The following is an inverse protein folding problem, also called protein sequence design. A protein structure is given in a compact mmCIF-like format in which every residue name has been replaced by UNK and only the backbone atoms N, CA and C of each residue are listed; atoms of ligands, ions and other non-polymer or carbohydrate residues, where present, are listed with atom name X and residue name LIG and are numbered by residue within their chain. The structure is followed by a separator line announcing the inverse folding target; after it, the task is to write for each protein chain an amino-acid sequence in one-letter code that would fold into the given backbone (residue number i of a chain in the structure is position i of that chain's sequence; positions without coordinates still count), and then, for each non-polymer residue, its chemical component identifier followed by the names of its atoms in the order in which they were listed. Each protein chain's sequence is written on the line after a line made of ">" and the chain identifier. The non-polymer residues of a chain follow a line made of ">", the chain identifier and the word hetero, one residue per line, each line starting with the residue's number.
data_IF_676104485969
#
_entry.id   IF_676104485969
#
_cell.length_a   1.000
_cell.length_b   1.000
_cell.length_c   1.000
_cell.angle_alpha   90.00
_cell.angle_beta   90.00
_cell.angle_gamma   90.00
#
_symmetry.space_group_name_H-M   'P 1'
#
loop_
_entity.id
_entity.type
_entity.pdbx_description
1 polymer ?
#
# COMPACT_ATOMS: atom_id res chain seq x y z
N UNK A 1 1.74 -5.82 -9.45
CA UNK A 1 0.33 -5.02 -9.80
C UNK A 1 -0.66 -5.94 -9.04
N UNK A 2 -0.83 -6.95 -9.38
CA UNK A 2 -1.65 -8.04 -9.06
C UNK A 2 -1.84 -8.27 -7.44
N UNK A 3 -0.31 -7.97 -6.96
CA UNK A 3 0.00 -7.88 -5.52
C UNK A 3 -0.89 -6.68 -4.86
N UNK A 4 -0.59 -5.37 -4.87
CA UNK A 4 -0.99 -4.27 -4.98
C UNK A 4 -2.34 -3.68 -4.56
N UNK A 5 -3.17 -4.21 -6.15
CA UNK A 5 -4.89 -4.49 -6.16
C UNK A 5 -5.05 -5.40 -5.02
N UNK A 6 -4.88 -6.65 -4.46
CA UNK A 6 -5.26 -7.78 -3.99
C UNK A 6 -5.04 -6.84 -2.37
N UNK A 7 -4.59 -6.62 -2.06
CA UNK A 7 -4.07 -5.86 -0.98
C UNK A 7 -4.81 -4.61 -0.71
N UNK A 8 -5.32 -4.08 -1.84
CA UNK A 8 -6.74 -2.73 -1.54
C UNK A 8 -7.70 -3.45 -1.06
N UNK A 9 -8.00 -4.57 -2.24
CA UNK A 9 -9.58 -5.49 -2.22
C UNK A 9 -9.70 -6.06 -0.51
N UNK A 10 -8.35 -6.60 0.20
CA UNK A 10 -8.37 -7.33 1.51
C UNK A 10 -8.12 -6.12 1.94
N UNK A 11 -8.08 -4.89 2.34
CA UNK A 11 -8.35 -3.59 2.85
C UNK A 11 -9.83 -3.30 3.42
N UNK A 12 -10.28 -3.11 1.86
CA UNK A 12 -11.81 -2.76 1.50
C UNK A 12 -12.40 -4.54 2.51
N UNK A 13 -11.97 -5.29 2.11
CA UNK A 13 -12.67 -6.49 2.69
C UNK A 13 -13.14 -6.60 4.68
N UNK A 14 -12.15 -5.42 4.92
CA UNK A 14 -12.46 -5.31 6.60
C UNK A 14 -13.35 -4.85 7.19
N UNK A 15 -14.64 -3.97 6.01
CA UNK A 15 -15.23 -3.39 6.04
C UNK A 15 -16.64 -4.43 6.30
N UNK A 16 -16.61 -5.53 6.23
CA UNK A 16 -17.77 -6.83 6.06
C UNK A 16 -17.06 -7.69 7.67
N UNK A 17 -16.19 -7.20 8.19
CA UNK A 17 -15.85 -8.24 9.40
C UNK A 17 -16.95 -8.46 10.40
N UNK A 18 -17.98 -9.23 10.56
CA UNK A 18 -18.88 -9.94 11.20
C UNK A 18 -18.44 -10.66 12.20
N UNK A 19 -17.00 -11.17 11.93
CA UNK A 19 -16.64 -12.50 13.29
C UNK A 19 -15.07 -12.47 13.21
N UNK A 20 -14.65 -13.33 14.24
CA UNK A 20 -12.98 -13.63 14.55
C UNK A 20 -12.61 -13.97 13.34
N UNK A 21 -13.24 -15.18 12.62
CA UNK A 21 -12.35 -16.20 12.01
C UNK A 21 -12.72 -15.09 10.12
N UNK A 22 -13.39 -14.23 10.28
CA UNK A 22 -13.12 -12.92 8.92
C UNK A 22 -12.02 -12.17 9.49
N UNK A 23 -11.82 -12.21 10.28
CA UNK A 23 -10.56 -11.18 11.17
C UNK A 23 -9.37 -12.06 10.96
N UNK A 24 -9.13 -13.66 11.04
CA UNK A 24 -7.77 -14.02 11.01
C UNK A 24 -7.65 -14.76 9.56
N UNK A 25 -8.77 -14.83 8.62
CA UNK A 25 -8.55 -14.97 7.36
C UNK A 25 -8.06 -13.84 6.51
N UNK A 26 -8.85 -12.80 6.70
CA UNK A 26 -8.32 -11.33 6.18
C UNK A 26 -7.11 -10.87 6.82
N UNK A 27 -6.88 -11.03 8.14
CA UNK A 27 -5.21 -10.89 8.64
C UNK A 27 -4.07 -11.65 8.03
N UNK A 28 -4.00 -13.05 7.39
CA UNK A 28 -3.26 -13.86 6.55
C UNK A 28 -3.54 -13.41 5.27
N UNK A 29 -4.29 -13.03 4.62
CA UNK A 29 -4.38 -12.43 3.38
C UNK A 29 -3.35 -11.19 3.37
N UNK A 30 -4.02 -10.44 4.28
CA UNK A 30 -3.39 -8.91 3.83
C UNK A 30 -1.91 -9.10 4.38
N UNK A 31 -1.75 -9.88 5.66
CA UNK A 31 -0.13 -10.38 5.84
C UNK A 31 0.65 -10.49 4.61
N UNK A 32 0.28 -11.95 3.89
CA UNK A 32 0.96 -12.23 2.87
C UNK A 32 0.74 -11.07 1.58
N UNK A 33 0.05 -10.58 0.76
CA UNK A 33 0.01 -9.11 -0.15
C UNK A 33 0.91 -7.97 0.54
N UNK A 34 0.71 -7.87 1.78
CA UNK A 34 1.82 -6.70 2.26
C UNK A 34 3.04 -7.15 2.02
N UNK A 35 3.49 -7.98 2.84
CA UNK A 35 4.68 -8.43 2.58
C UNK A 35 5.28 -8.45 1.13
N UNK A 36 4.12 -9.53 0.12
CA UNK A 36 4.99 -9.25 -0.84
C UNK A 36 5.11 -7.99 -1.42
N UNK A 37 4.35 -6.92 -1.36
CA UNK A 37 4.26 -5.40 -2.02
C UNK A 37 5.73 -5.24 -1.19
N UNK A 38 6.26 -5.39 0.22
CA UNK A 38 7.53 -4.58 0.88
C UNK A 38 8.66 -4.79 0.07
N UNK A 39 8.32 -6.87 -0.10
CA UNK A 39 10.02 -6.94 -0.66
C UNK A 39 10.62 -6.51 -1.64
N UNK A 40 8.96 -6.29 -2.84
CA UNK A 40 9.23 -5.62 -3.84
C UNK A 40 10.05 -4.39 -4.09
N UNK A 41 9.71 -3.25 -2.92
CA UNK A 41 10.55 -2.22 -3.30
C UNK A 41 11.53 -2.46 -3.19
N UNK A 42 12.64 -3.40 -2.93
CA UNK A 42 14.27 -3.39 -3.06
C UNK A 42 14.77 -3.43 -4.84
N UNK A 43 14.06 -4.78 -5.11
CA UNK A 43 14.18 -4.94 -6.71
C UNK A 43 13.90 -3.34 -7.62
N UNK A 44 12.73 -3.32 -6.95
CA UNK A 44 12.10 -1.68 -8.41
C UNK A 44 12.72 -0.35 -8.24
N UNK A 45 12.73 -0.49 -6.97
CA UNK A 45 13.95 0.85 -7.00
C UNK A 45 15.56 0.52 -7.95
N UNK A 46 15.77 -0.63 -7.33
CA UNK A 46 17.25 -1.43 -8.05
C UNK A 46 16.92 -1.20 -9.71
N UNK A 47 15.90 -1.76 -10.21
CA UNK A 47 15.51 -1.24 -11.80
C UNK A 47 15.37 0.01 -12.43
N UNK A 48 14.94 0.74 -11.19
CA UNK A 48 14.65 2.40 -11.84
C UNK A 48 16.01 3.14 -11.47
N UNK A 49 17.20 2.68 -11.10
CA UNK A 49 18.01 3.42 -10.78
C UNK A 49 19.00 2.59 -12.17
N UNK A 50 19.65 4.08 -12.55
CA UNK A 50 20.47 3.60 -13.48
C UNK A 50 22.00 3.21 -13.41
N UNK A 51 22.41 3.71 -11.40
CA UNK A 51 23.66 3.73 -11.03
C UNK A 51 23.56 2.95 -9.79
N UNK A 52 24.02 1.86 -9.32
CA UNK A 52 23.94 1.38 -7.90
C UNK A 52 24.15 2.77 -6.65
N UNK A 53 25.41 4.07 -7.09
CA UNK A 53 25.41 4.84 -6.32
C UNK A 53 24.29 5.71 -5.76
N UNK A 54 23.45 5.46 -6.14
CA UNK A 54 22.05 6.59 -6.31
C UNK A 54 21.05 5.74 -6.12
N UNK A 55 20.95 4.66 -5.30
CA UNK A 55 20.38 3.73 -4.94
C UNK A 55 19.43 4.18 -3.35
N UNK A 56 20.72 3.74 -2.95
CA UNK A 56 20.22 4.46 -1.22
C UNK A 56 19.51 5.82 -1.44
N UNK A 57 19.89 6.71 -1.87
CA UNK A 57 19.28 8.11 -2.33
C UNK A 57 17.96 8.34 -2.57
N UNK A 58 17.60 7.38 -3.38
CA UNK A 58 16.07 7.02 -3.89
C UNK A 58 15.20 6.31 -2.71
N UNK A 59 15.62 5.31 -2.50
CA UNK A 59 15.36 4.49 -1.10
C UNK A 59 15.14 5.62 -0.48
N UNK A 60 15.65 6.03 0.27
CA UNK A 60 15.54 7.34 1.24
C UNK A 60 13.91 8.38 0.90
N UNK A 61 14.07 8.90 -0.15
CA UNK A 61 13.08 9.65 -0.91
C UNK A 61 12.04 9.20 -0.79
N UNK A 62 12.02 7.35 -0.86
CA UNK A 62 10.84 6.84 -1.26
C UNK A 62 9.63 6.53 0.40
N UNK A 63 10.75 6.53 1.33
CA UNK A 63 10.75 6.28 2.65
C UNK A 63 10.29 7.36 3.32
N UNK A 64 10.84 8.37 3.30
CA UNK A 64 10.71 9.72 3.75
C UNK A 64 9.46 10.11 3.40
N UNK A 65 8.95 10.54 1.60
CA UNK A 65 7.33 10.27 1.88
C UNK A 65 6.40 9.53 2.42
N UNK A 66 6.82 8.65 2.15
CA UNK A 66 6.04 7.52 3.09
C UNK A 66 6.13 7.18 4.35
N UNK A 67 7.05 7.65 5.21
CA UNK A 67 6.65 8.47 6.51
C UNK A 67 6.11 9.11 6.63
N UNK A 68 5.95 10.16 5.93
CA UNK A 68 4.96 11.32 6.33
C UNK A 68 3.44 10.71 5.60
N UNK A 69 2.95 9.90 5.30
CA UNK A 69 2.06 9.29 4.55
C UNK A 69 1.54 8.61 5.79
N UNK A 70 2.34 8.28 6.48
CA UNK A 70 2.29 7.42 7.99
C UNK A 70 1.60 8.13 9.27
N UNK A 71 2.86 9.37 8.99
CA UNK A 71 2.23 10.00 10.19
C UNK A 71 1.10 10.87 9.88
N UNK A 72 0.38 11.03 9.05
CA UNK A 72 -0.93 11.87 8.69
C UNK A 72 -1.74 10.86 8.62
N UNK A 73 -1.74 9.27 8.12
CA UNK A 73 -2.75 8.57 7.97
C UNK A 73 -3.71 7.97 9.50
N UNK A 74 -1.90 7.75 10.12
CA UNK A 74 -2.61 7.48 11.53
C UNK A 74 -3.53 8.21 12.81
N UNK A 75 -3.10 9.57 12.72
CA UNK A 75 -4.31 10.50 13.32
C UNK A 75 -5.70 10.60 12.62
N UNK A 76 -5.84 10.56 11.46
CA UNK A 76 -6.63 10.73 10.19
C UNK A 76 -7.63 9.53 10.64
N UNK A 77 -7.54 7.89 10.43
CA UNK A 77 -8.05 7.00 10.72
C UNK A 77 -8.34 6.56 12.32
N UNK A 78 -7.19 7.47 13.26
CA UNK A 78 -7.91 7.63 15.00
C UNK A 78 -9.21 7.97 15.01
N UNK A 79 -9.07 9.62 14.11
CA UNK A 79 -10.09 10.66 14.11
C UNK A 79 -11.52 9.89 13.24
N UNK A 80 -11.62 9.00 12.64
CA UNK A 80 -12.71 8.48 11.99
C UNK A 80 -12.99 7.60 12.75
N UNK A 81 -12.49 6.47 13.74
CA UNK A 81 -12.88 5.76 14.50
C UNK A 81 -13.88 5.83 15.91
N UNK A 82 -14.16 7.50 15.70
CA UNK A 82 -14.93 7.87 16.87
C UNK A 82 -15.27 7.58 17.83
N UNK A 83 -15.86 8.11 18.92
CA UNK A 83 -15.99 7.31 19.93
C UNK A 83 -17.33 6.29 20.33
N UNK A 84 -17.85 5.89 19.02
CA UNK A 84 -18.92 4.49 18.94
C UNK A 84 -18.09 3.28 18.22
N UNK A 85 -16.80 3.28 18.24
CA UNK A 85 -15.73 2.39 17.49
C UNK A 85 -16.24 2.12 16.29
N UNK A 86 -16.93 2.74 15.29
CA UNK A 86 -17.09 2.73 13.86
C UNK A 86 -15.83 2.28 12.90
N UNK A 87 -15.95 1.22 13.09
CA UNK A 87 -14.71 0.23 12.36
C UNK A 87 -14.67 0.51 10.80
N UNK A 88 -15.56 0.69 10.31
CA UNK A 88 -16.27 0.37 8.82
C UNK A 88 -15.47 1.83 7.99
N UNK A 89 -14.91 3.42 9.23
CA UNK A 89 -15.08 4.11 8.11
C UNK A 89 -13.29 4.32 8.09
N UNK A 90 -12.24 3.97 9.14
CA UNK A 90 -10.89 3.96 8.77
C UNK A 90 -10.45 2.89 7.81
N UNK A 91 -11.37 1.56 8.09
CA UNK A 91 -11.24 0.92 6.70
C UNK A 91 -11.24 0.93 5.39
N UNK A 92 -12.54 2.09 5.35
CA UNK A 92 -12.91 2.67 3.66
C UNK A 92 -11.82 3.49 3.67
N UNK A 93 -11.41 4.19 4.71
CA UNK A 93 -10.62 5.35 4.04
C UNK A 93 -9.00 4.37 3.77
N UNK A 94 -8.52 3.52 4.45
CA UNK A 94 -7.42 3.04 4.13
C UNK A 94 -7.79 2.16 3.04
N UNK A 95 -8.53 1.51 2.70
CA UNK A 95 -9.16 1.04 1.57
C UNK A 95 -8.58 1.57 0.17
N UNK A 96 -9.08 3.18 0.44
CA UNK A 96 -9.30 4.04 -0.90
C UNK A 96 -7.72 4.88 -0.32
N UNK A 97 -7.08 4.74 0.35
CA UNK A 97 -5.79 4.90 0.01
C UNK A 97 -4.64 4.44 -0.75
N UNK A 98 -5.06 2.81 -0.54
CA UNK A 98 -4.23 2.17 -0.60
C UNK A 98 -4.22 1.80 -2.28
N UNK A 99 -6.00 1.73 -2.79
CA UNK A 99 -5.98 1.84 -4.31
C UNK A 99 -5.13 2.92 -4.95
N UNK A 100 -5.47 3.58 -4.52
CA UNK A 100 -4.62 5.11 -5.54
C UNK A 100 -3.76 5.03 -5.42
N UNK A 101 -2.68 4.37 -4.30
CA UNK A 101 -1.14 4.11 -4.21
C UNK A 101 -1.12 2.82 -5.24
N UNK A 102 -2.02 2.10 -5.22
CA UNK A 102 -1.80 0.90 -6.52
C UNK A 102 -1.91 1.42 -7.97
N UNK A 103 -3.22 2.32 -8.01
CA UNK A 103 -2.97 3.01 -9.49
C UNK A 103 -2.08 3.72 -9.98
N UNK A 104 -1.24 4.90 -8.84
CA UNK A 104 -0.11 5.61 -9.39
C UNK A 104 0.75 4.48 -9.69
N UNK A 105 1.48 3.57 -8.83
CA UNK A 105 2.06 2.44 -9.28
C UNK A 105 2.30 1.99 -10.44
N UNK A 106 0.96 1.46 -10.64
CA UNK A 106 0.43 0.82 -11.97
C UNK A 106 0.88 1.56 -13.12
N UNK A 107 0.41 2.36 -13.10
CA UNK A 107 0.74 3.98 -14.20
C UNK A 107 2.02 3.95 -14.63
N UNK A 108 2.99 4.37 -13.33
CA UNK A 108 3.99 4.54 -13.25
C UNK A 108 4.67 3.43 -13.66
N UNK A 109 4.30 1.82 -13.71
CA UNK A 109 5.27 0.72 -14.79
C UNK A 109 4.76 0.48 -15.67
N UNK A 110 3.12 1.09 -16.38
CA UNK A 110 2.91 1.02 -17.69
C UNK A 110 3.31 2.02 -18.48
N UNK A 111 3.97 3.51 -18.24
CA UNK A 111 4.59 4.52 -18.79
C UNK A 111 6.42 3.91 -18.75
N UNK A 112 6.89 3.28 -17.89
CA UNK A 112 8.39 2.76 -17.79
C UNK A 112 8.38 1.48 -19.25
N UNK A 113 7.77 0.49 -18.83
CA UNK A 113 7.35 -0.79 -20.06
C UNK A 113 7.52 0.48 -21.21
N UNK A 114 6.64 0.69 -21.43
CA UNK A 114 6.17 1.60 -22.68
C UNK A 114 7.35 2.31 -23.71
N UNK A 115 7.91 2.71 -22.15
CA UNK A 115 9.58 3.94 -22.76
C UNK A 115 10.72 2.92 -23.14
N UNK A 116 10.48 1.54 -22.86
CA UNK A 116 11.69 0.70 -22.60
C UNK A 116 11.52 -0.21 -24.42
N UNK A 117 10.25 0.04 -24.52
CA UNK A 117 9.44 -0.93 -25.90
C UNK A 117 10.44 0.02 -27.33
N UNK A 118 10.49 1.85 -27.07
CA UNK A 118 10.47 2.03 -27.84
C UNK A 118 12.68 3.04 -27.50
#
# INVERSE_FOLDING_TARGET
>A
MISAISCGLTILGAIGLSGLTSVAILGVLYGYFSGVCTTMVGPLVAVLAPNTSELGGRMGICFFVGGFGSLIGTPISGALLTSNYTWWKPALFSGIASLAGAVMYSSMRLIYTRRNQF
#
